data_IF_307096539742
#
_entry.id   IF_307096539742
#
_cell.length_a   1.000
_cell.length_b   1.000
_cell.length_c   1.000
_cell.angle_alpha   90.00
_cell.angle_beta   90.00
_cell.angle_gamma   90.00
#
_symmetry.space_group_name_H-M   'P 1'
#
loop_
_entity.id
_entity.type
_entity.pdbx_description
1 polymer ?
#
# COMPACT_ATOMS: atom_id res chain seq x y z
N UNK A 1 -7.82 -39.86 -44.76
CA UNK A 1 -8.08 -37.99 -44.41
C UNK A 1 -8.71 -38.48 -42.99
N UNK A 2 -7.90 -38.63 -41.92
CA UNK A 2 -8.16 -38.81 -40.79
C UNK A 2 -8.67 -36.95 -40.05
N UNK A 3 -9.72 -37.03 -40.19
CA UNK A 3 -10.17 -35.38 -39.37
C UNK A 3 -9.96 -35.12 -38.05
N UNK A 4 -8.57 -33.76 -38.28
CA UNK A 4 -8.49 -33.23 -36.94
C UNK A 4 -9.31 -33.03 -36.09
N UNK A 5 -10.12 -33.53 -35.63
CA UNK A 5 -11.29 -32.66 -34.66
C UNK A 5 -9.97 -31.50 -34.29
N UNK A 6 -10.93 -30.62 -34.05
CA UNK A 6 -10.51 -28.93 -33.50
C UNK A 6 -10.39 -29.38 -32.56
N UNK A 7 -9.09 -29.28 -32.08
CA UNK A 7 -8.37 -29.28 -30.46
C UNK A 7 -9.37 -28.17 -29.47
N UNK A 8 -10.07 -28.74 -28.70
CA UNK A 8 -11.03 -27.49 -27.87
C UNK A 8 -9.79 -26.88 -27.23
N UNK A 9 -10.33 -25.19 -26.96
CA UNK A 9 -9.25 -24.53 -26.59
C UNK A 9 -9.49 -24.86 -25.02
N UNK A 10 -8.24 -25.50 -24.45
CA UNK A 10 -8.09 -25.69 -22.65
C UNK A 10 -8.38 -24.16 -22.01
N UNK A 11 -9.97 -24.01 -21.87
CA UNK A 11 -9.74 -23.17 -20.81
C UNK A 11 -10.15 -23.74 -19.24
N UNK A 12 -9.20 -23.53 -18.05
CA UNK A 12 -9.63 -24.21 -17.44
C UNK A 12 -11.12 -23.31 -16.67
N UNK A 13 -11.69 -24.34 -15.20
CA UNK A 13 -12.98 -23.97 -14.85
C UNK A 13 -13.26 -22.50 -14.60
N UNK A 14 -12.39 -21.92 -14.38
CA UNK A 14 -12.60 -20.21 -13.69
C UNK A 14 -12.43 -19.24 -15.09
N UNK A 15 -11.74 -19.53 -15.71
CA UNK A 15 -11.27 -19.19 -17.11
C UNK A 15 -12.90 -19.11 -17.69
N UNK A 16 -13.90 -19.72 -17.99
CA UNK A 16 -14.87 -20.07 -18.56
C UNK A 16 -15.88 -19.86 -18.00
N UNK A 17 -15.91 -19.07 -16.80
CA UNK A 17 -16.82 -18.29 -15.72
C UNK A 17 -16.52 -17.24 -15.86
N UNK A 18 -14.96 -16.87 -15.81
CA UNK A 18 -14.55 -15.24 -15.49
C UNK A 18 -13.44 -15.23 -15.85
N UNK A 19 -13.42 -14.93 -16.75
CA UNK A 19 -11.96 -14.51 -18.24
C UNK A 19 -11.29 -13.07 -17.88
N UNK A 20 -10.09 -13.09 -17.77
CA UNK A 20 -9.01 -12.32 -17.13
C UNK A 20 -9.84 -10.80 -17.45
N UNK A 21 -10.16 -10.27 -18.47
CA UNK A 21 -10.54 -9.14 -18.58
C UNK A 21 -11.71 -8.61 -17.24
N UNK A 22 -12.67 -9.36 -17.38
CA UNK A 22 -13.62 -9.05 -16.33
C UNK A 22 -13.42 -9.14 -14.91
N UNK A 23 -12.13 -9.98 -14.37
CA UNK A 23 -11.80 -10.34 -13.26
C UNK A 23 -11.11 -8.70 -13.20
N UNK A 24 -10.37 -8.24 -13.88
CA UNK A 24 -9.68 -6.93 -13.74
C UNK A 24 -10.39 -5.59 -13.49
N UNK A 25 -11.54 -5.82 -14.28
CA UNK A 25 -12.77 -4.77 -14.29
C UNK A 25 -13.45 -5.30 -13.00
N UNK A 26 -13.85 -6.40 -12.07
CA UNK A 26 -14.73 -6.36 -10.87
C UNK A 26 -13.29 -5.74 -10.06
N UNK A 27 -12.49 -6.08 -9.91
CA UNK A 27 -11.17 -5.53 -8.65
C UNK A 27 -10.91 -4.03 -8.94
N UNK A 28 -11.17 -3.69 -10.15
CA UNK A 28 -11.38 -1.90 -10.19
C UNK A 28 -12.65 -1.53 -9.32
N UNK A 29 -14.06 -1.84 -9.77
CA UNK A 29 -14.75 -1.97 -9.33
C UNK A 29 -15.31 -1.99 -8.19
N UNK A 30 -15.18 -2.81 -7.48
CA UNK A 30 -14.78 -3.28 -5.94
C UNK A 30 -13.99 -2.52 -5.51
N UNK A 31 -12.84 -1.34 -5.55
CA UNK A 31 -12.23 -0.79 -5.37
C UNK A 31 -12.94 0.76 -5.12
N UNK A 32 -13.46 1.29 -5.93
CA UNK A 32 -14.31 2.13 -6.10
C UNK A 32 -15.30 2.15 -5.22
N UNK A 33 -16.28 0.95 -4.83
CA UNK A 33 -17.35 1.05 -3.79
C UNK A 33 -16.15 0.84 -2.29
N UNK A 34 -15.07 -0.30 -2.51
CA UNK A 34 -14.55 0.50 -1.33
C UNK A 34 -14.19 1.73 -0.65
N UNK A 35 -13.92 2.12 -1.17
CA UNK A 35 -13.24 3.97 -0.95
C UNK A 35 -14.64 4.37 -0.95
N UNK A 36 -15.40 4.21 -1.61
CA UNK A 36 -16.89 4.76 -1.21
C UNK A 36 -17.51 4.18 0.70
N UNK A 37 -17.19 3.28 0.77
CA UNK A 37 -17.95 3.01 2.51
C UNK A 37 -16.98 3.63 2.99
N UNK A 38 -15.54 3.42 3.21
CA UNK A 38 -14.35 4.40 3.70
C UNK A 38 -14.91 5.47 4.04
N UNK A 39 -15.56 6.51 2.90
CA UNK A 39 -16.01 7.77 3.28
C UNK A 39 -16.86 8.15 4.06
N UNK A 40 -17.95 6.63 3.83
CA UNK A 40 -18.73 6.55 4.64
C UNK A 40 -19.32 6.48 6.04
N UNK A 41 -18.35 5.30 6.25
CA UNK A 41 -18.31 5.60 7.48
C UNK A 41 -16.94 6.12 8.16
N UNK A 42 -16.71 7.14 7.83
CA UNK A 42 -15.27 7.86 8.56
C UNK A 42 -16.11 9.08 8.78
N UNK A 43 -17.15 9.39 7.84
CA UNK A 43 -17.97 10.62 7.55
C UNK A 43 -19.01 10.50 8.99
N UNK A 44 -19.50 8.96 9.15
CA UNK A 44 -20.15 9.24 10.43
C UNK A 44 -19.75 9.00 11.49
N UNK A 45 -18.71 8.82 11.83
CA UNK A 45 -17.90 8.94 13.28
C UNK A 45 -17.23 10.12 13.28
N UNK A 46 -17.36 11.28 12.15
CA UNK A 46 -17.10 12.78 12.50
C UNK A 46 -15.56 12.87 11.75
N UNK A 47 -15.05 12.05 11.20
CA UNK A 47 -13.35 12.17 10.47
C UNK A 47 -13.51 12.62 9.19
N UNK A 48 -12.94 14.12 8.62
CA UNK A 48 -13.92 14.64 7.66
C UNK A 48 -12.24 14.29 6.50
N UNK A 49 -12.59 13.11 5.96
CA UNK A 49 -11.34 12.72 4.93
C UNK A 49 -11.10 13.74 4.18
N UNK A 50 -12.42 14.22 3.23
CA UNK A 50 -11.82 15.31 2.41
C UNK A 50 -10.84 16.39 2.57
N UNK A 51 -11.33 16.66 4.04
CA UNK A 51 -9.80 18.25 4.54
C UNK A 51 -8.89 17.12 4.28
N UNK A 52 -8.74 16.25 5.07
CA UNK A 52 -7.32 15.70 5.27
C UNK A 52 -6.58 15.58 3.57
N UNK A 53 -7.27 15.21 2.76
CA UNK A 53 -6.68 14.54 1.54
C UNK A 53 -6.72 16.42 0.76
N UNK A 54 -7.42 17.21 1.26
CA UNK A 54 -7.42 18.64 0.77
C UNK A 54 -8.36 18.75 -0.32
N UNK A 55 -9.53 17.78 -0.89
CA UNK A 55 -10.45 17.89 -1.27
C UNK A 55 -11.66 18.74 -1.31
N UNK A 56 -12.17 19.94 -2.30
CA UNK A 56 -12.85 20.93 -2.24
C UNK A 56 -13.83 20.49 -1.07
N UNK A 57 -14.13 21.63 -0.19
CA UNK A 57 -15.14 21.43 0.44
C UNK A 57 -16.56 21.40 0.10
N UNK A 58 -17.54 21.29 0.72
CA UNK A 58 -18.91 21.09 -0.27
C UNK A 58 -19.38 22.62 0.37
N UNK A 59 -20.05 23.31 -0.61
CA UNK A 59 -20.35 24.64 -0.50
C UNK A 59 -22.10 25.32 -0.11
N UNK A 60 -22.69 23.59 0.26
CA UNK A 60 -23.94 23.77 0.59
C UNK A 60 -24.10 22.67 1.51
N UNK A 61 -24.68 22.33 2.73
CA UNK A 61 -25.44 21.27 2.96
C UNK A 61 -26.65 19.93 2.18
N UNK A 62 -26.71 21.02 1.31
CA UNK A 62 -27.88 20.47 0.03
C UNK A 62 -26.86 19.40 -0.71
N UNK A 63 -25.58 19.83 -1.13
CA UNK A 63 -25.02 19.10 -1.90
C UNK A 63 -24.59 17.98 -1.18
N UNK A 64 -24.51 16.87 -2.40
CA UNK A 64 -24.67 15.05 -1.75
C UNK A 64 -22.84 15.44 -1.49
N UNK A 65 -22.85 14.14 -0.54
CA UNK A 65 -21.79 14.02 0.17
C UNK A 65 -21.22 13.14 -0.62
N UNK A 66 -19.74 13.46 -0.31
CA UNK A 66 -18.60 13.25 -1.02
C UNK A 66 -19.11 11.48 -1.19
N UNK A 67 -19.01 10.50 0.46
CA UNK A 67 -19.34 8.62 -0.48
C UNK A 67 -20.28 8.86 -1.14
N UNK A 68 -21.73 9.74 -1.05
CA UNK A 68 -22.55 9.67 -2.66
C UNK A 68 -22.13 9.40 -3.59
N UNK A 69 -21.35 10.78 -4.06
CA UNK A 69 -20.58 10.68 -5.19
C UNK A 69 -19.57 9.68 -5.76
N UNK A 70 -19.55 8.87 -4.61
CA UNK A 70 -18.41 7.73 -5.30
C UNK A 70 -19.19 6.63 -5.86
N UNK A 71 -20.66 6.37 -4.67
CA UNK A 71 -21.31 5.44 -4.96
C UNK A 71 -22.35 5.33 -6.35
N UNK A 72 -22.18 6.73 -6.57
CA UNK A 72 -22.81 7.05 -8.44
C UNK A 72 -21.98 6.86 -9.45
N UNK A 73 -20.66 6.98 -9.08
CA UNK A 73 -19.75 6.35 -10.15
C UNK A 73 -19.24 4.66 -10.20
N UNK A 74 -19.36 4.21 -8.26
CA UNK A 74 -19.51 2.90 -8.35
C UNK A 74 -20.82 2.27 -9.15
N UNK A 75 -22.01 2.88 -9.12
CA UNK A 75 -23.10 2.14 -9.88
C UNK A 75 -22.88 2.22 -11.10
N UNK A 76 -22.60 3.06 -11.36
CA UNK A 76 -22.66 3.56 -13.06
C UNK A 76 -21.87 2.51 -14.00
N UNK A 77 -20.83 2.19 -13.05
CA UNK A 77 -19.48 0.97 -13.81
C UNK A 77 -20.26 -0.40 -13.26
N UNK A 78 -20.89 -0.50 -11.99
CA UNK A 78 -21.64 -1.77 -11.54
C UNK A 78 -22.88 -2.04 -12.42
N UNK A 79 -23.40 -1.51 -13.22
CA UNK A 79 -24.82 -1.45 -13.83
C UNK A 79 -24.14 -2.29 -15.30
N UNK A 80 -23.38 -1.87 -15.81
CA UNK A 80 -22.88 -2.53 -17.46
C UNK A 80 -22.18 -3.30 -16.92
N UNK A 81 -21.59 -3.65 -16.33
CA UNK A 81 -20.65 -4.48 -15.50
C UNK A 81 -21.63 -6.11 -15.70
N UNK A 82 -22.19 -5.70 -14.52
CA UNK A 82 -23.10 -6.99 -14.65
C UNK A 82 -23.89 -6.94 -15.93
N UNK A 83 -24.64 -6.09 -16.73
CA UNK A 83 -25.69 -6.88 -17.64
C UNK A 83 -24.34 -7.15 -19.00
N UNK A 84 -23.03 -7.13 -18.74
CA UNK A 84 -22.03 -7.60 -19.89
C UNK A 84 -21.92 -9.01 -19.38
N UNK A 85 -21.61 -9.11 -17.87
CA UNK A 85 -21.02 -10.32 -17.77
C UNK A 85 -22.66 -11.40 -17.63
N UNK A 86 -23.94 -11.17 -17.08
CA UNK A 86 -25.04 -11.86 -17.85
C UNK A 86 -25.24 -11.89 -18.75
N UNK A 87 -25.11 -11.33 -19.81
CA UNK A 87 -24.92 -11.29 -21.16
C UNK A 87 -24.33 -12.31 -21.94
N UNK A 88 -22.89 -12.15 -21.66
CA UNK A 88 -21.52 -13.31 -21.58
C UNK A 88 -21.85 -14.61 -21.03
N UNK A 89 -22.32 -14.65 -19.50
CA UNK A 89 -22.84 -16.13 -19.54
C UNK A 89 -24.22 -16.76 -20.08
N UNK A 90 -24.96 -15.55 -20.84
CA UNK A 90 -26.13 -16.04 -21.44
C UNK A 90 -25.68 -16.87 -22.83
N UNK A 91 -24.92 -15.84 -23.55
CA UNK A 91 -24.25 -16.46 -25.28
C UNK A 91 -23.36 -17.64 -25.19
N UNK A 92 -22.60 -17.42 -24.09
CA UNK A 92 -21.09 -18.67 -24.09
C UNK A 92 -21.86 -20.20 -23.48
N UNK A 93 -22.80 -19.89 -22.51
CA UNK A 93 -23.54 -20.97 -21.83
C UNK A 93 -22.13 -21.88 -21.38
N UNK A 94 -21.51 -21.60 -20.84
CA UNK A 94 -19.94 -22.21 -20.22
C UNK A 94 -19.10 -22.93 -21.82
N UNK A 95 -19.44 -22.77 -22.95
CA UNK A 95 -18.90 -23.39 -23.91
C UNK A 95 -17.56 -22.62 -24.52
N UNK A 96 -16.17 -23.45 -24.63
CA UNK A 96 -15.12 -22.68 -24.81
C UNK A 96 -14.59 -21.84 -26.22
N UNK A 97 -15.46 -22.65 -27.11
CA UNK A 97 -15.15 -22.27 -28.67
C UNK A 97 -15.58 -20.49 -28.81
N UNK A 98 -16.96 -20.82 -27.56
CA UNK A 98 -17.85 -19.33 -28.12
C UNK A 98 -17.34 -18.25 -26.91
N UNK A 99 -16.34 -18.72 -25.79
CA UNK A 99 -16.17 -17.96 -24.81
C UNK A 99 -15.18 -17.30 -25.56
N UNK A 100 -14.54 -17.79 -26.19
CA UNK A 100 -12.94 -16.92 -27.45
C UNK A 100 -13.83 -16.32 -28.02
N UNK A 101 -14.77 -16.84 -29.03
CA UNK A 101 -15.53 -15.77 -29.85
C UNK A 101 -16.53 -14.19 -29.48
N UNK A 102 -16.88 -14.52 -28.54
CA UNK A 102 -17.32 -14.06 -27.85
C UNK A 102 -16.89 -12.61 -26.45
N UNK A 103 -15.19 -12.38 -26.83
CA UNK A 103 -14.27 -11.84 -26.01
C UNK A 103 -14.57 -10.45 -26.45
N UNK A 104 -15.61 -9.41 -27.45
CA UNK A 104 -15.48 -8.55 -27.74
C UNK A 104 -16.40 -7.84 -26.16
N UNK A 105 -17.34 -8.72 -25.34
CA UNK A 105 -18.10 -8.38 -24.36
C UNK A 105 -17.17 -7.96 -23.43
N UNK A 106 -16.67 -8.59 -22.68
CA UNK A 106 -15.09 -8.21 -21.70
C UNK A 106 -14.53 -6.97 -22.35
N UNK A 107 -13.89 -7.17 -23.62
CA UNK A 107 -12.52 -6.42 -23.78
C UNK A 107 -13.55 -4.79 -24.07
N UNK A 108 -14.59 -4.79 -24.33
CA UNK A 108 -15.58 -3.82 -24.81
C UNK A 108 -16.15 -2.91 -23.52
N UNK A 109 -16.15 -4.03 -22.12
CA UNK A 109 -16.76 -3.22 -20.89
C UNK A 109 -15.21 -2.72 -20.11
N UNK A 110 -14.18 -3.40 -20.53
CA UNK A 110 -12.90 -3.11 -20.29
C UNK A 110 -12.45 -1.76 -20.77
N UNK A 111 -12.91 -1.41 -22.19
CA UNK A 111 -12.72 -0.10 -22.62
C UNK A 111 -13.35 0.84 -22.11
N UNK A 112 -15.06 0.55 -21.78
CA UNK A 112 -15.50 1.66 -21.44
C UNK A 112 -15.51 1.84 -19.70
N UNK A 113 -14.87 0.79 -19.19
CA UNK A 113 -13.85 1.25 -17.58
C UNK A 113 -12.56 2.27 -17.92
N UNK A 114 -11.83 2.08 -18.63
CA UNK A 114 -10.82 3.06 -19.33
C UNK A 114 -10.98 4.47 -20.02
N UNK A 115 -12.00 4.13 -20.51
CA UNK A 115 -12.72 5.43 -20.90
C UNK A 115 -13.34 6.26 -20.10
N UNK A 116 -14.43 5.71 -19.26
CA UNK A 116 -14.71 6.22 -18.17
C UNK A 116 -13.71 6.65 -16.80
N UNK A 117 -12.61 6.34 -17.06
CA UNK A 117 -11.86 6.70 -15.99
C UNK A 117 -10.80 7.93 -16.20
N UNK A 118 -10.88 8.17 -17.75
CA UNK A 118 -9.68 9.04 -18.72
C UNK A 118 -10.89 10.33 -19.10
N UNK A 119 -12.39 9.94 -19.67
CA UNK A 119 -12.79 11.09 -20.17
C UNK A 119 -14.10 11.83 -19.02
N UNK A 120 -13.79 13.09 -18.94
CA UNK A 120 -14.63 13.69 -18.03
C UNK A 120 -16.01 14.17 -18.18
N UNK A 121 -16.79 12.70 -18.30
CA UNK A 121 -18.41 13.20 -18.91
C UNK A 121 -18.93 14.02 -16.94
N UNK A 122 -19.77 14.72 -18.16
CA UNK A 122 -20.56 15.84 -16.95
C UNK A 122 -20.95 15.12 -16.46
N UNK A 123 -22.25 13.85 -16.31
CA UNK A 123 -22.58 13.11 -15.84
C UNK A 123 -22.18 12.77 -14.28
N UNK A 124 -21.26 12.16 -14.49
CA UNK A 124 -20.57 11.54 -13.62
C UNK A 124 -19.54 12.17 -12.54
N UNK A 125 -19.06 13.07 -12.09
CA UNK A 125 -18.20 13.54 -11.15
C UNK A 125 -16.84 14.12 -11.77
N UNK A 126 -16.65 14.57 -12.61
CA UNK A 126 -15.93 15.73 -13.70
C UNK A 126 -14.28 16.18 -13.19
N UNK A 127 -14.96 16.88 -11.63
CA UNK A 127 -13.80 17.46 -10.80
C UNK A 127 -13.38 16.75 -9.88
N UNK A 128 -13.81 15.15 -9.77
CA UNK A 128 -13.08 14.22 -8.77
C UNK A 128 -12.41 13.47 -10.38
N UNK A 129 -13.17 13.17 -11.02
CA UNK A 129 -11.74 12.38 -12.20
C UNK A 129 -10.23 13.34 -12.62
N UNK A 130 -10.67 14.50 -12.87
CA UNK A 130 -9.71 15.06 -12.89
C UNK A 130 -9.00 15.28 -12.04
N UNK A 131 -9.14 15.54 -10.50
CA UNK A 131 -8.58 15.44 -9.75
C UNK A 131 -7.80 13.93 -9.33
N UNK A 132 -8.31 13.01 -9.74
CA UNK A 132 -7.72 11.52 -10.08
C UNK A 132 -6.79 11.14 -11.07
N UNK A 133 -7.13 11.88 -11.63
CA UNK A 133 -6.00 11.84 -12.86
C UNK A 133 -4.78 12.77 -13.13
N UNK A 134 -5.04 13.99 -12.53
CA UNK A 134 -3.21 14.71 -11.66
C UNK A 134 -3.10 14.54 -11.03
N UNK A 135 -3.59 13.88 -9.59
CA UNK A 135 -2.72 12.96 -8.89
C UNK A 135 -2.01 11.78 -9.24
N UNK A 136 -2.26 10.68 -9.80
CA UNK A 136 -2.12 9.74 -10.57
C UNK A 136 -1.12 10.18 -11.67
N UNK A 137 -0.74 11.17 -12.39
CA UNK A 137 0.38 11.97 -12.86
C UNK A 137 1.11 12.66 -12.45
N UNK A 138 0.98 13.12 -11.23
CA UNK A 138 2.05 13.46 -10.32
C UNK A 138 2.97 12.47 -9.57
N UNK A 139 2.28 11.54 -8.91
CA UNK A 139 2.49 10.77 -8.34
C UNK A 139 3.27 9.56 -8.96
N UNK A 140 2.75 9.37 -10.55
CA UNK A 140 3.61 8.65 -11.31
C UNK A 140 4.75 9.46 -11.88
N UNK A 141 5.14 10.84 -12.62
CA UNK A 141 5.71 11.29 -13.38
C UNK A 141 7.11 11.92 -12.82
N UNK A 142 6.39 12.29 -11.35
CA UNK A 142 7.33 13.45 -10.48
C UNK A 142 6.27 14.73 -9.84
N UNK A 143 6.82 14.29 -8.80
CA UNK A 143 6.47 15.94 -7.65
C UNK A 143 5.49 14.51 -6.76
N UNK A 144 5.80 14.99 -5.23
CA UNK A 144 5.10 14.52 -4.43
C UNK A 144 4.44 16.06 -3.75
N UNK A 145 3.35 16.15 -3.66
CA UNK A 145 2.63 17.45 -3.31
C UNK A 145 3.24 17.82 -1.53
N UNK A 146 3.55 19.10 -1.80
CA UNK A 146 3.87 19.21 -0.04
C UNK A 146 3.14 19.04 0.97
N UNK A 147 2.89 19.12 2.27
CA UNK A 147 2.67 18.84 3.34
C UNK A 147 1.11 19.45 3.43
N UNK A 148 1.43 20.49 3.28
CA UNK A 148 0.07 21.93 2.79
C UNK A 148 -0.15 21.68 1.70
N UNK A 149 -0.42 21.17 0.48
CA UNK A 149 -0.69 20.70 -0.40
C UNK A 149 -1.62 19.70 -0.79
N UNK A 150 -1.69 18.55 -0.32
CA UNK A 150 -1.94 17.43 0.16
C UNK A 150 -1.64 16.66 -0.13
N UNK A 151 -0.10 16.22 0.35
CA UNK A 151 0.57 15.01 0.21
C UNK A 151 -0.08 13.70 1.07
N UNK A 152 -1.18 13.71 1.80
CA UNK A 152 -1.74 12.72 2.52
C UNK A 152 -2.35 11.51 1.40
N UNK A 153 -3.06 12.72 0.58
CA UNK A 153 -3.82 11.62 -0.42
C UNK A 153 -3.05 11.51 -1.68
N UNK A 154 -1.61 11.81 -2.03
CA UNK A 154 -0.85 11.31 -2.59
C UNK A 154 0.04 10.29 -2.43
N UNK A 155 0.10 10.42 -0.78
CA UNK A 155 0.35 8.86 -0.17
C UNK A 155 -0.56 8.02 -0.24
N UNK A 156 -2.26 8.07 0.20
CA UNK A 156 -3.09 7.05 0.08
C UNK A 156 -3.26 6.66 -1.18
N UNK A 157 -2.93 7.25 -2.14
CA UNK A 157 -3.51 6.46 -3.89
C UNK A 157 -2.38 5.93 -4.04
N UNK A 158 -1.08 6.43 -3.69
CA UNK A 158 -0.01 5.43 -4.11
C UNK A 158 0.56 4.01 -3.18
N UNK A 159 -0.16 3.90 -2.26
CA UNK A 159 -0.13 3.10 -1.59
C UNK A 159 -1.34 1.75 -2.04
N UNK A 160 -2.26 2.60 -2.73
CA UNK A 160 -3.30 1.89 -3.39
C UNK A 160 -2.88 1.40 -4.31
N UNK A 161 -2.10 2.37 -5.14
CA UNK A 161 -1.27 1.78 -6.30
C UNK A 161 -0.77 -0.06 -6.35
N UNK A 162 0.23 -0.01 -5.35
CA UNK A 162 1.01 -0.96 -4.33
C UNK A 162 0.05 -2.53 -4.79
N UNK A 163 -0.64 -2.25 -3.92
CA UNK A 163 -1.89 -3.21 -3.97
C UNK A 163 -2.90 -3.96 -5.19
N UNK A 164 -2.52 -2.61 -6.04
CA UNK A 164 -3.10 -3.02 -7.55
C UNK A 164 -1.69 -3.34 -9.02
N UNK A 165 -0.98 -3.59 -7.88
CA UNK A 165 0.38 -3.97 -8.61
C UNK A 165 0.12 -5.03 -9.31
N UNK A 166 -0.70 -6.12 -9.03
CA UNK A 166 -0.76 -7.40 -9.72
C UNK A 166 -1.99 -7.29 -10.73
N UNK A 167 -2.80 -6.48 -10.50
CA UNK A 167 -4.02 -6.29 -11.73
C UNK A 167 -3.29 -5.30 -12.52
N UNK A 168 -2.79 -4.19 -12.38
CA UNK A 168 -2.05 -3.90 -13.33
C UNK A 168 -1.02 -4.56 -14.62
N UNK A 169 -0.53 -6.10 -13.96
CA UNK A 169 0.32 -6.59 -14.34
C UNK A 169 -0.94 -7.70 -15.58
N UNK A 170 -2.08 -7.89 -15.10
CA UNK A 170 -3.51 -8.27 -15.28
C UNK A 170 -3.83 -8.01 -16.59
N UNK A 171 -3.90 -6.43 -16.37
CA UNK A 171 -4.63 -5.61 -17.22
C UNK A 171 -3.25 -5.46 -18.89
N UNK A 172 -2.01 -5.20 -17.81
CA UNK A 172 -1.22 -5.69 -19.13
C UNK A 172 -0.68 -6.66 -19.89
N UNK A 173 -1.21 -8.28 -19.50
CA UNK A 173 -1.69 -9.25 -19.98
C UNK A 173 -2.91 -9.48 -21.03
N UNK A 174 -3.75 -8.90 -20.69
CA UNK A 174 -4.85 -8.56 -21.66
C UNK A 174 -4.29 -7.38 -22.85
N UNK A 175 -3.85 -6.74 -22.49
CA UNK A 175 -3.64 -5.71 -23.94
C UNK A 175 -2.57 -6.34 -24.47
N UNK A 176 -1.12 -7.13 -24.10
CA UNK A 176 -0.75 -8.11 -24.64
C UNK A 176 -1.28 -8.58 -25.35
N UNK A 177 -2.25 -9.53 -25.22
CA UNK A 177 -3.00 -10.55 -25.30
C UNK A 177 -3.77 -9.68 -26.40
N UNK A 178 -4.07 -8.91 -26.45
CA UNK A 178 -5.22 -8.03 -27.31
C UNK A 178 -4.39 -7.77 -28.90
N UNK A 179 -3.16 -7.85 -28.52
CA UNK A 179 -2.20 -8.12 -29.77
C UNK A 179 -1.49 -8.51 -29.96
N UNK A 180 -1.24 -9.31 -29.62
CA UNK A 180 -0.27 -10.77 -29.62
C UNK A 180 -0.71 -11.92 -31.09
N UNK A 181 0.05 -11.85 -31.89
CA UNK A 181 -0.27 -12.68 -32.93
C UNK A 181 -0.62 -14.31 -32.70
N UNK A 182 0.20 -14.23 -30.96
CA UNK A 182 0.71 -15.63 -30.32
C UNK A 182 -0.46 -16.25 -29.48
N UNK A 183 -1.68 -15.08 -29.18
CA UNK A 183 -2.67 -15.45 -28.23
C UNK A 183 -4.02 -15.62 -28.84
N UNK A 184 -5.02 -17.12 -28.97
CA UNK A 184 -5.71 -16.40 -29.72
C UNK A 184 -6.90 -16.01 -29.03
N UNK A 185 -7.31 -15.21 -28.15
CA UNK A 185 -7.98 -14.15 -27.53
C UNK A 185 -7.91 -13.99 -26.56
N UNK A 186 -8.26 -12.63 -26.10
CA UNK A 186 -7.90 -12.38 -24.65
C UNK A 186 -8.77 -12.99 -23.09
N UNK A 187 -9.98 -13.95 -23.60
CA UNK A 187 -10.42 -14.69 -22.70
C UNK A 187 -9.96 -16.11 -22.67
N UNK A 188 -8.70 -16.41 -23.48
CA UNK A 188 -8.15 -17.57 -23.34
C UNK A 188 -7.61 -17.86 -22.43
N UNK A 189 -6.52 -18.53 -21.44
CA UNK A 189 -5.78 -19.00 -20.31
C UNK A 189 -5.02 -17.51 -20.66
N UNK A 190 -4.61 -16.86 -19.48
CA UNK A 190 -3.81 -15.85 -19.69
C UNK A 190 -2.10 -16.37 -19.51
N UNK A 191 -1.76 -15.63 -20.75
CA UNK A 191 -0.03 -15.60 -21.35
C UNK A 191 0.73 -14.74 -20.23
N UNK A 192 1.10 -15.07 -19.26
CA UNK A 192 1.64 -14.31 -18.07
C UNK A 192 3.55 -14.37 -18.47
N UNK A 193 3.44 -14.85 -19.87
CA UNK A 193 4.75 -14.76 -20.99
C UNK A 193 5.08 -13.68 -21.72
N UNK A 194 3.59 -12.61 -22.10
CA UNK A 194 3.51 -12.18 -22.80
C UNK A 194 4.35 -11.02 -23.17
N UNK A 195 5.22 -10.74 -23.79
CA UNK A 195 6.39 -9.45 -24.13
C UNK A 195 7.77 -9.95 -23.30
N UNK A 196 7.43 -11.20 -22.81
CA UNK A 196 9.05 -12.02 -22.27
C UNK A 196 8.77 -12.22 -20.69
N UNK A 197 9.66 -12.54 -20.06
CA UNK A 197 9.57 -13.26 -18.95
C UNK A 197 9.96 -12.16 -17.85
N UNK A 198 9.99 -10.42 -18.30
CA UNK A 198 10.82 -9.39 -17.51
C UNK A 198 9.78 -8.34 -17.56
N UNK A 199 8.64 -8.52 -18.62
CA UNK A 199 8.21 -7.34 -18.51
C UNK A 199 7.10 -7.08 -18.13
N UNK A 200 6.49 -8.42 -17.57
CA UNK A 200 4.86 -8.18 -16.54
C UNK A 200 5.30 -7.94 -15.67
N UNK A 201 6.90 -8.69 -14.50
CA UNK A 201 7.09 -8.34 -13.51
C UNK A 201 7.77 -6.72 -13.36
N UNK A 202 8.37 -6.23 -14.40
CA UNK A 202 8.93 -4.71 -14.50
C UNK A 202 7.64 -4.43 -14.59
N UNK A 203 6.60 -4.23 -14.76
CA UNK A 203 5.20 -3.60 -14.59
C UNK A 203 4.32 -3.38 -12.91
N UNK A 204 4.29 -4.99 -12.47
CA UNK A 204 4.13 -5.33 -11.29
C UNK A 204 5.32 -4.35 -10.39
N UNK A 205 6.77 -4.12 -10.77
CA UNK A 205 7.29 -2.87 -9.39
C UNK A 205 6.95 -1.78 -10.32
N UNK A 206 6.40 -1.33 -10.85
CA UNK A 206 6.28 0.01 -10.91
C UNK A 206 5.27 1.02 -9.93
N UNK A 207 4.43 0.37 -9.23
CA UNK A 207 3.72 0.83 -8.11
C UNK A 207 4.64 1.18 -6.57
N UNK A 208 5.74 0.12 -6.73
CA UNK A 208 7.01 0.29 -5.91
C UNK A 208 7.66 0.85 -5.86
N UNK A 209 8.17 1.64 -6.85
CA UNK A 209 8.89 2.13 -7.73
C UNK A 209 8.80 3.73 -7.33
N UNK A 210 7.35 4.01 -8.18
CA UNK A 210 6.65 5.50 -7.32
C UNK A 210 6.98 5.66 -6.04
N UNK A 211 7.04 4.95 -5.30
CA UNK A 211 7.01 4.80 -3.96
C UNK A 211 8.21 4.90 -3.21
N UNK A 212 9.41 4.33 -3.63
CA UNK A 212 10.70 4.63 -3.12
C UNK A 212 10.73 5.48 -4.09
N UNK A 213 10.78 6.41 -5.13
CA UNK A 213 11.43 7.69 -5.47
C UNK A 213 10.58 8.85 -4.86
N UNK A 214 9.31 8.99 -4.18
CA UNK A 214 8.38 9.90 -3.46
C UNK A 214 9.37 9.48 -1.94
N UNK A 215 9.56 8.77 -1.59
CA UNK A 215 9.66 8.70 0.04
C UNK A 215 12.14 9.86 -0.13
N UNK A 216 12.43 8.84 -1.52
CA UNK A 216 13.80 10.03 -1.45
C UNK A 216 14.09 10.99 -2.14
N UNK A 217 12.84 11.66 -2.55
CA UNK A 217 12.39 13.11 -2.71
C UNK A 217 11.81 13.56 -1.67
N UNK A 218 11.07 12.81 -0.98
CA UNK A 218 11.16 13.55 0.66
C UNK A 218 12.08 13.84 1.47
N UNK A 219 13.44 12.88 1.91
CA UNK A 219 14.53 12.69 2.16
C UNK A 219 15.27 14.17 1.83
N UNK A 220 15.53 14.35 0.39
CA UNK A 220 16.21 14.89 -0.09
C UNK A 220 15.40 16.31 -0.09
N UNK A 221 14.22 16.73 0.34
CA UNK A 221 13.56 17.90 0.83
C UNK A 221 13.92 18.74 2.34
N UNK A 222 13.93 17.65 3.20
CA UNK A 222 14.06 17.82 4.22
C UNK A 222 15.64 17.63 4.39
N UNK A 223 16.79 17.39 3.76
CA UNK A 223 18.39 17.36 3.92
C UNK A 223 18.38 18.85 3.35
N UNK A 224 17.51 19.09 2.11
CA UNK A 224 17.95 20.92 1.70
C UNK A 224 17.21 21.96 2.34
N UNK A 225 16.65 21.53 3.19
CA UNK A 225 15.42 22.25 4.18
C UNK A 225 16.67 22.78 5.52
N UNK A 226 17.12 21.54 6.15
CA UNK A 226 18.29 21.38 7.27
C UNK A 226 19.17 22.38 6.62
N UNK A 227 19.86 22.25 5.52
CA UNK A 227 20.93 22.72 5.04
C UNK A 227 20.57 24.51 4.90
N UNK A 228 19.68 24.79 4.61
CA UNK A 228 19.46 26.00 4.33
C UNK A 228 18.86 26.45 5.88
N UNK A 229 18.49 25.82 6.43
CA UNK A 229 18.15 26.64 8.14
C UNK A 229 19.82 26.49 9.09
N UNK A 230 20.54 25.75 8.92
CA UNK A 230 21.60 25.63 9.48
C UNK A 230 21.36 24.47 10.90
N UNK A 231 20.47 24.40 10.95
CA UNK A 231 20.48 23.26 12.42
C UNK A 231 18.93 22.20 11.37
N UNK A 232 18.59 20.82 12.43
CA UNK A 232 18.29 19.78 12.03
C UNK A 232 16.54 21.19 12.72
N UNK A 233 15.41 21.17 11.97
CA UNK A 233 14.53 21.91 12.39
C UNK A 233 13.48 20.77 12.02
N UNK A 234 13.01 19.52 11.75
CA UNK A 234 12.06 18.23 11.45
C UNK A 234 12.61 16.84 11.57
N UNK A 235 13.99 17.03 12.09
CA UNK A 235 14.91 15.80 12.22
C UNK A 235 15.72 15.37 10.96
N UNK A 236 16.76 14.61 10.61
CA UNK A 236 17.91 14.50 9.98
C UNK A 236 16.99 13.84 8.53
N UNK A 237 15.79 13.21 8.70
CA UNK A 237 14.72 12.39 7.86
C UNK A 237 15.01 10.71 7.42
N UNK A 238 15.09 10.53 8.60
CA UNK A 238 15.64 9.05 8.41
C UNK A 238 14.44 8.09 8.54
N UNK A 239 13.08 8.39 8.75
CA UNK A 239 11.83 7.86 8.74
C UNK A 239 11.79 8.33 6.79
N UNK A 240 12.25 9.02 6.27
CA UNK A 240 11.47 8.49 4.72
C UNK A 240 12.66 7.58 4.32
N UNK A 241 14.12 7.52 4.60
CA UNK A 241 14.98 6.65 4.08
C UNK A 241 14.66 5.31 4.57
N UNK A 242 14.14 4.95 5.98
CA UNK A 242 13.76 3.86 6.19
C UNK A 242 11.92 3.29 5.21
N UNK A 243 11.51 4.47 5.19
CA UNK A 243 10.51 3.88 4.22
C UNK A 243 11.04 3.47 2.81
N UNK A 244 11.66 4.49 2.47
CA UNK A 244 11.89 4.20 0.84
C UNK A 244 13.21 2.66 0.87
N UNK A 245 13.54 2.02 2.00
CA UNK A 245 14.39 0.80 1.87
C UNK A 245 13.27 -0.30 2.28
N UNK A 246 11.84 0.01 3.12
CA UNK A 246 10.73 -0.97 2.91
C UNK A 246 10.08 -1.03 1.43
N UNK A 247 10.06 0.00 0.71
CA UNK A 247 9.52 -0.13 -0.72
C UNK A 247 10.69 -0.82 -1.92
N UNK A 248 11.81 -0.72 -1.25
CA UNK A 248 12.60 -1.37 -2.12
C UNK A 248 12.80 -2.82 -2.09
N UNK A 249 12.53 -3.37 -0.96
CA UNK A 249 12.48 -5.00 -0.39
C UNK A 249 11.33 -5.54 -1.57
N UNK A 250 11.07 -4.66 -2.15
CA UNK A 250 9.72 -5.71 -3.23
C UNK A 250 10.49 -5.82 -4.37
N UNK A 251 11.49 -5.53 -4.89
CA UNK A 251 12.49 -5.58 -5.82
C UNK A 251 12.87 -7.03 -6.14
N UNK A 252 13.75 -7.87 -4.59
CA UNK A 252 14.63 -8.93 -4.95
C UNK A 252 13.32 -9.95 -5.30
N UNK A 253 11.88 -9.64 -4.43
CA UNK A 253 11.01 -10.80 -4.53
C UNK A 253 10.77 -10.66 -6.25
N UNK A 254 10.27 -9.61 -6.48
CA UNK A 254 9.71 -9.74 -7.99
C UNK A 254 10.46 -9.89 -8.55
N UNK A 255 11.46 -9.77 -9.08
CA UNK A 255 12.90 -10.31 -9.58
C UNK A 255 13.32 -11.77 -9.46
N UNK A 256 13.69 -12.28 -8.40
CA UNK A 256 13.29 -13.90 -7.80
C UNK A 256 12.37 -14.36 -8.74
N UNK A 257 11.13 -14.25 -8.51
CA UNK A 257 10.01 -14.45 -8.99
C UNK A 257 10.04 -14.65 -10.61
N UNK A 258 10.43 -14.08 -11.03
CA UNK A 258 10.83 -13.56 -12.31
C UNK A 258 11.67 -14.93 -12.78
N UNK A 259 13.28 -14.72 -12.42
CA UNK A 259 14.28 -16.18 -12.86
C UNK A 259 13.86 -17.23 -12.33
N UNK A 260 13.09 -17.36 -11.40
CA UNK A 260 12.04 -18.71 -10.81
C UNK A 260 11.37 -19.40 -12.39
N UNK A 261 10.44 -18.62 -12.25
CA UNK A 261 9.59 -18.98 -14.20
C UNK A 261 10.47 -19.28 -14.70
N UNK A 262 11.67 -18.34 -15.22
CA UNK A 262 12.75 -18.63 -16.52
C UNK A 262 13.82 -19.53 -15.90
N UNK A 263 13.71 -20.19 -15.31
CA UNK A 263 15.22 -21.54 -14.57
C UNK A 263 14.99 -22.42 -15.44
N UNK A 264 15.86 -22.63 -16.34
CA UNK A 264 16.71 -23.49 -17.34
C UNK A 264 17.62 -23.86 -16.74
N UNK A 265 17.65 -25.70 -16.24
CA UNK A 265 18.40 -26.16 -15.80
C UNK A 265 19.85 -26.65 -15.87
N UNK A 266 20.21 -26.30 -17.84
CA UNK A 266 21.20 -26.78 -18.31
C UNK A 266 21.71 -25.01 -18.64
N UNK A 267 20.80 -24.00 -18.38
CA UNK A 267 21.54 -23.02 -18.72
C UNK A 267 21.95 -21.89 -17.74
N UNK A 268 21.18 -22.21 -16.36
CA UNK A 268 21.00 -21.56 -15.15
C UNK A 268 22.51 -21.62 -14.45
N UNK A 269 23.03 -20.70 -14.02
CA UNK A 269 24.38 -20.63 -12.99
C UNK A 269 23.94 -21.30 -11.65
N UNK A 270 22.62 -20.74 -10.88
CA UNK A 270 22.12 -20.75 -9.92
C UNK A 270 20.71 -22.09 -9.38
N UNK A 271 21.41 -23.08 -8.84
CA UNK A 271 20.46 -24.24 -8.67
C UNK A 271 18.62 -23.52 -8.27
N UNK A 272 18.01 -23.97 -8.85
CA UNK A 272 16.60 -23.66 -8.30
C UNK A 272 15.89 -23.74 -7.24
N UNK A 273 16.71 -24.82 -6.55
CA UNK A 273 17.35 -24.35 -5.03
C UNK A 273 17.24 -23.89 -4.24
N UNK A 274 18.24 -23.32 -4.55
CA UNK A 274 19.00 -21.65 -4.19
C UNK A 274 18.22 -20.41 -4.49
N UNK A 275 17.81 -20.33 -5.41
CA UNK A 275 16.90 -18.96 -6.18
C UNK A 275 15.55 -19.44 -5.16
N UNK A 276 14.75 -20.75 -5.32
CA UNK A 276 13.77 -20.44 -4.18
C UNK A 276 13.61 -20.07 -2.70
N UNK A 277 15.13 -20.89 -2.11
CA UNK A 277 15.11 -20.06 -0.97
C UNK A 277 15.68 -18.72 -0.64
N UNK A 278 16.31 -17.89 -1.76
CA UNK A 278 16.47 -16.60 -2.11
C UNK A 278 15.11 -16.12 -2.05
N UNK A 279 14.28 -16.06 -2.75
CA UNK A 279 13.21 -15.78 -2.94
C UNK A 279 12.16 -15.79 -1.51
N UNK A 280 12.19 -16.99 -1.06
CA UNK A 280 11.64 -17.08 0.25
C UNK A 280 12.10 -16.22 1.44
N UNK A 281 13.56 -15.74 1.09
CA UNK A 281 14.10 -14.98 2.34
C UNK A 281 13.68 -13.28 1.71
N UNK A 282 13.45 -13.07 0.66
CA UNK A 282 13.06 -11.58 -0.15
C UNK A 282 11.56 -11.23 0.36
N UNK A 283 10.45 -12.76 0.37
CA UNK A 283 9.31 -12.39 0.63
C UNK A 283 9.03 -12.34 2.15
N UNK A 284 9.89 -13.40 2.90
CA UNK A 284 9.73 -12.82 4.68
C UNK A 284 10.46 -11.48 4.86
N UNK A 285 11.72 -11.10 4.85
CA UNK A 285 12.11 -9.72 4.68
C UNK A 285 11.42 -8.36 3.85
N UNK A 286 10.47 -8.68 3.07
CA UNK A 286 9.66 -7.75 2.55
C UNK A 286 8.21 -7.74 3.10
N UNK A 287 7.62 -8.64 3.58
CA UNK A 287 6.73 -8.99 4.58
C UNK A 287 6.56 -8.40 5.76
N UNK A 288 7.43 -9.13 6.63
CA UNK A 288 7.64 -8.45 7.60
C UNK A 288 7.67 -6.85 7.95
N UNK A 289 8.92 -6.54 7.17
CA UNK A 289 9.21 -4.78 7.22
C UNK A 289 7.94 -4.46 6.96
N UNK A 290 7.49 -4.60 5.92
CA UNK A 290 5.81 -3.86 5.83
C UNK A 290 4.82 -4.04 6.53
N UNK A 291 4.93 -5.37 7.06
CA UNK A 291 4.25 -5.27 8.56
C UNK A 291 4.37 -4.80 9.26
N UNK A 292 5.57 -4.60 10.20
CA UNK A 292 6.64 -3.61 11.26
C UNK A 292 6.01 -2.19 11.16
N UNK A 293 5.75 -1.92 9.30
CA UNK A 293 5.53 -0.39 9.25
C UNK A 293 3.98 -0.12 8.95
N UNK A 294 3.31 -0.91 8.71
CA UNK A 294 1.69 -0.81 9.33
C UNK A 294 1.54 -0.29 10.57
N UNK A 295 1.87 -1.18 11.41
CA UNK A 295 1.39 -1.58 12.60
C UNK A 295 2.46 -0.43 13.08
N UNK A 296 3.56 0.28 13.34
CA UNK A 296 3.93 0.87 14.18
C UNK A 296 3.73 2.28 13.46
N UNK A 297 4.01 2.59 11.82
CA UNK A 297 4.35 4.16 11.76
C UNK A 297 3.33 4.13 10.89
N UNK A 298 2.32 3.72 10.25
CA UNK A 298 1.05 4.24 9.31
C UNK A 298 0.07 4.05 10.33
N UNK A 299 -0.24 3.12 11.14
CA UNK A 299 -1.30 3.45 12.63
C UNK A 299 -0.73 3.39 13.59
N UNK A 300 0.37 3.74 13.90
CA UNK A 300 1.23 4.75 15.36
C UNK A 300 0.73 3.60 15.95
N UNK A 301 1.15 2.23 16.07
CA UNK A 301 1.00 1.46 17.49
C UNK A 301 1.71 1.20 18.22
N UNK A 302 2.15 1.13 19.28
CA UNK A 302 3.50 0.69 20.03
C UNK A 302 3.74 -0.86 20.49
N UNK A 303 2.65 -1.74 19.96
CA UNK A 303 2.87 -3.18 20.29
C UNK A 303 4.16 -3.58 19.98
N UNK A 304 5.30 -3.53 19.32
CA UNK A 304 6.62 -3.83 19.20
C UNK A 304 7.63 -3.10 19.90
N UNK A 305 7.06 -1.79 21.10
CA UNK A 305 7.86 -0.90 22.12
C UNK A 305 7.58 -1.69 23.49
N UNK A 306 8.85 -2.71 23.75
CA UNK A 306 8.44 -3.01 25.07
C UNK A 306 7.74 -1.76 26.18
N UNK A 307 8.69 -0.60 25.99
CA UNK A 307 8.84 0.30 27.21
C UNK A 307 7.84 1.25 27.14
N UNK A 308 7.45 1.18 25.48
CA UNK A 308 6.03 2.29 25.61
C UNK A 308 4.84 1.53 25.27
N UNK A 309 4.49 0.45 26.04
CA UNK A 309 3.06 -0.33 25.62
C UNK A 309 2.72 -0.25 27.42
N UNK A 310 3.36 0.26 27.93
CA UNK A 310 2.79 0.85 29.51
C UNK A 310 2.97 2.23 29.78
N UNK A 311 3.11 2.98 29.00
CA UNK A 311 3.20 4.58 29.28
C UNK A 311 1.40 4.60 28.98
N UNK A 312 1.09 6.03 29.96
CA UNK A 312 0.01 6.43 29.92
C UNK A 312 -0.54 6.66 28.75
N UNK A 313 0.10 6.87 27.88
CA UNK A 313 0.17 7.71 26.41
C UNK A 313 -0.02 6.28 25.04
N UNK A 314 0.19 5.08 25.44
CA UNK A 314 -0.03 3.88 24.21
C UNK A 314 -0.43 2.96 25.52
N UNK A 315 -1.57 2.89 26.18
CA UNK A 315 -1.98 2.07 26.68
C UNK A 315 -2.52 0.57 26.00
N UNK A 316 -2.14 -0.65 26.16
CA UNK A 316 -1.80 -1.84 25.65
C UNK A 316 -1.15 -1.67 24.54
N UNK A 317 -0.47 -0.76 23.99
CA UNK A 317 0.21 -0.38 23.08
C UNK A 317 -0.44 -0.03 22.21
N UNK A 318 -1.71 0.51 22.48
CA UNK A 318 -2.49 1.43 20.97
C UNK A 318 -2.14 2.65 21.60
N UNK A 319 -2.89 3.95 20.73
CA UNK A 319 -2.80 5.22 20.79
C UNK A 319 -3.78 6.04 21.99
N UNK A 320 -3.76 6.64 23.13
CA UNK A 320 -4.50 7.26 24.00
C UNK A 320 -5.63 7.80 22.86
N UNK A 321 -5.63 8.71 22.10
CA UNK A 321 -6.47 9.52 21.29
C UNK A 321 -6.90 8.17 19.64
N UNK A 322 -8.30 7.77 20.25
CA UNK A 322 -9.14 7.22 19.58
C UNK A 322 -10.38 6.94 18.76
N UNK A 323 -10.52 6.73 17.37
CA UNK A 323 -11.89 7.29 17.11
C UNK A 323 -12.80 5.75 17.12
N UNK A 324 -11.91 4.45 16.73
CA UNK A 324 -12.50 3.68 17.09
C UNK A 324 -12.95 2.82 18.56
N UNK A 325 -13.88 3.16 18.89
CA UNK A 325 -13.91 3.07 20.52
C UNK A 325 -13.58 1.37 21.27
N UNK A 326 -13.95 0.37 20.22
CA UNK A 326 -13.58 -1.12 20.33
C UNK A 326 -12.25 -0.93 20.28
N UNK A 327 -10.78 -1.78 20.86
CA UNK A 327 -10.26 -1.50 21.20
C UNK A 327 -9.44 -2.96 20.08
N UNK A 328 -10.56 -3.77 20.03
CA UNK A 328 -10.67 -5.29 19.24
C UNK A 328 -10.62 -4.42 17.83
N UNK A 329 -11.12 -4.11 17.56
CA UNK A 329 -10.99 -3.42 15.62
C UNK A 329 -9.60 -3.43 15.28
N UNK A 330 -8.51 -2.62 16.40
CA UNK A 330 -7.04 -2.36 16.16
C UNK A 330 -6.38 -3.64 15.88
N UNK A 331 -6.45 -4.80 16.99
CA UNK A 331 -5.89 -6.03 16.97
C UNK A 331 -6.40 -6.84 16.29
N UNK A 332 -7.77 -6.93 15.31
CA UNK A 332 -8.59 -7.45 14.35
C UNK A 332 -7.32 -7.03 12.91
N UNK A 333 -7.26 -5.65 13.03
CA UNK A 333 -6.67 -5.24 11.97
C UNK A 333 -5.44 -5.82 11.26
N UNK A 334 -4.43 -5.60 12.50
CA UNK A 334 -3.10 -5.99 13.23
C UNK A 334 -3.13 -8.13 12.32
N UNK A 335 -3.95 -8.62 12.86
CA UNK A 335 -3.66 -9.67 12.56
C UNK A 335 -4.42 -10.05 11.26
N UNK A 336 -5.70 -9.18 10.80
CA UNK A 336 -5.99 -9.49 9.12
C UNK A 336 -4.56 -8.93 8.56
N UNK A 337 -4.13 -8.04 8.55
CA UNK A 337 -2.46 -7.08 7.46
C UNK A 337 -1.24 -8.07 8.18
N UNK A 338 -1.72 -9.16 9.26
CA UNK A 338 -0.87 -10.26 9.10
C UNK A 338 -0.61 -11.38 8.41
N UNK A 339 -1.80 -11.91 8.43
CA UNK A 339 -2.46 -13.10 7.64
C UNK A 339 -2.57 -12.34 5.68
N UNK A 340 -2.94 -11.69 5.61
CA UNK A 340 -3.27 -11.37 4.46
C UNK A 340 -2.25 -10.58 3.23
N UNK A 341 -1.09 -10.15 4.50
CA UNK A 341 0.42 -9.98 3.79
C UNK A 341 0.81 -11.49 3.85
N UNK A 342 0.34 -12.65 4.08
CA UNK A 342 1.21 -13.79 3.50
C UNK A 342 0.54 -14.50 2.23
N UNK A 343 -0.64 -14.08 1.98
CA UNK A 343 -1.37 -14.26 0.79
C UNK A 343 -0.49 -13.25 -0.47
N UNK A 344 0.06 -12.47 -0.38
CA UNK A 344 0.65 -11.48 -1.35
C UNK A 344 2.27 -11.94 -2.03
N UNK A 345 2.89 -12.78 -0.57
CA UNK A 345 4.04 -13.69 -1.09
C UNK A 345 3.82 -14.73 -1.49
N UNK A 346 2.32 -15.74 -1.04
CA UNK A 346 2.12 -16.59 -2.08
C UNK A 346 1.78 -16.49 -3.47
N UNK A 347 0.78 -15.36 -4.14
CA UNK A 347 1.00 -14.68 -5.53
C UNK A 347 1.90 -14.86 -6.27
N UNK A 348 2.87 -14.30 -5.93
CA UNK A 348 4.40 -14.60 -6.97
C UNK A 348 4.59 -15.53 -6.53
N UNK A 349 4.73 -16.77 -6.10
CA UNK A 349 5.27 -18.08 -6.12
C UNK A 349 4.86 -18.65 -7.50
N UNK A 350 5.85 -18.86 -8.11
CA UNK A 350 6.33 -19.81 -9.58
C UNK A 350 5.73 -20.98 -9.60
N UNK A 351 5.60 -21.57 -8.20
CA UNK A 351 4.88 -23.64 -8.45
C UNK A 351 3.68 -23.51 -8.09
N UNK A 352 2.46 -21.98 -7.89
CA UNK A 352 1.52 -22.01 -8.00
C UNK A 352 0.92 -21.86 -9.61
N UNK A 353 1.64 -20.93 -10.40
CA UNK A 353 1.26 -20.91 -11.57
C UNK A 353 1.33 -22.04 -12.84
N UNK A 354 1.80 -23.82 -11.95
CA UNK A 354 2.05 -24.79 -12.27
C UNK A 354 0.57 -25.65 -12.30
N UNK A 355 -0.65 -25.39 -11.39
CA UNK A 355 -1.41 -26.10 -10.90
C UNK A 355 -2.34 -24.94 -12.04
N UNK A 356 -2.92 -25.58 -13.17
CA UNK A 356 -3.92 -24.76 -13.75
C UNK A 356 -5.03 -24.77 -13.24
N UNK A 357 -5.57 -25.07 -11.96
CA UNK A 357 -7.07 -25.38 -11.12
C UNK A 357 -7.01 -23.93 -9.90
N UNK A 358 -5.71 -22.83 -10.54
CA UNK A 358 -5.46 -21.86 -9.64
C UNK A 358 -5.72 -20.62 -9.44
N UNK A 359 -6.27 -20.39 -11.25
CA UNK A 359 -7.05 -18.61 -11.48
C UNK A 359 -7.37 -18.06 -10.85
N UNK A 360 -8.58 -19.00 -9.78
CA UNK A 360 -9.75 -18.27 -9.46
C UNK A 360 -9.10 -18.45 -7.68
N UNK A 361 -7.74 -19.31 -7.32
CA UNK A 361 -6.94 -18.55 -6.42
C UNK A 361 -6.24 -17.68 -6.40
N UNK A 362 -5.91 -17.34 -7.58
CA UNK A 362 -5.18 -15.92 -7.95
C UNK A 362 -5.90 -14.61 -7.70
N UNK A 363 -7.21 -14.87 -8.33
CA UNK A 363 -8.02 -14.15 -8.58
C UNK A 363 -8.75 -13.61 -6.74
N UNK A 364 -8.62 -14.58 -6.30
CA UNK A 364 -9.26 -14.20 -5.03
C UNK A 364 -8.19 -13.57 -3.80
N UNK A 365 -6.88 -13.98 -4.15
CA UNK A 365 -6.08 -13.53 -3.62
C UNK A 365 -5.82 -11.84 -4.01
N UNK A 366 -6.14 -11.63 -4.76
CA UNK A 366 -6.14 -10.27 -5.75
C UNK A 366 -7.20 -9.10 -4.90
N UNK A 367 -8.63 -10.14 -4.82
CA UNK A 367 -9.14 -9.18 -4.51
C UNK A 367 -9.12 -9.26 -2.85
N UNK A 368 -8.50 -10.21 -1.95
CA UNK A 368 -8.15 -9.90 -0.53
C UNK A 368 -7.24 -9.42 0.00
N UNK A 369 -6.13 -8.91 -1.38
CA UNK A 369 -5.20 -7.51 -1.26
C UNK A 369 -5.37 -6.46 -1.17
N UNK A 370 -7.07 -6.17 -2.23
CA UNK A 370 -7.70 -4.28 -2.15
C UNK A 370 -8.52 -4.78 -0.81
N UNK A 371 -8.72 -5.62 -0.25
CA UNK A 371 -9.74 -5.82 0.91
C UNK A 371 -8.80 -5.49 1.86
N UNK A 372 -7.24 -6.06 2.09
CA UNK A 372 -6.52 -5.40 3.45
C UNK A 372 -6.32 -4.18 3.27
N UNK A 373 -5.64 -3.72 1.95
CA UNK A 373 -5.74 -2.10 2.00
C UNK A 373 -6.83 -0.89 2.21
N UNK A 374 -8.31 -1.82 1.77
CA UNK A 374 -9.51 -1.40 2.17
C UNK A 374 -9.65 -0.86 3.65
N UNK A 375 -9.45 -1.88 4.78
CA UNK A 375 -9.08 -2.32 6.18
C UNK A 375 -7.71 -1.04 6.62
N UNK A 376 -7.10 -1.11 6.14
CA UNK A 376 -5.51 -0.53 5.92
C UNK A 376 -6.02 1.05 6.33
N UNK A 377 -6.70 1.61 5.01
CA UNK A 377 -7.42 2.89 5.03
C UNK A 377 -7.81 3.38 6.40
N UNK A 378 -8.66 2.84 6.69
CA UNK A 378 -9.68 3.36 8.00
C UNK A 378 -8.68 4.07 9.00
N UNK A 379 -7.65 2.88 9.42
CA UNK A 379 -6.69 3.00 10.37
C UNK A 379 -5.39 4.09 10.07
N UNK A 380 -5.44 4.05 8.77
CA UNK A 380 -3.97 5.05 8.29
C UNK A 380 -5.05 6.80 8.64
N UNK A 381 -6.08 6.51 7.96
CA UNK A 381 -6.70 8.12 7.56
C UNK A 381 -7.00 8.43 9.43
N UNK A 382 -7.65 7.93 10.23
CA UNK A 382 -7.92 7.87 11.58
C UNK A 382 -6.52 8.38 12.60
N UNK A 383 -5.56 7.74 12.11
CA UNK A 383 -4.15 8.08 12.65
C UNK A 383 -3.50 9.12 12.05
N UNK A 384 -3.90 9.76 10.97
CA UNK A 384 -3.63 10.77 10.27
C UNK A 384 -4.79 12.40 10.92
N UNK A 385 -5.75 12.10 10.89
CA UNK A 385 -6.63 12.97 11.69
C UNK A 385 -6.40 13.22 13.21
N UNK A 386 -6.15 12.31 14.11
CA UNK A 386 -5.31 12.35 15.22
C UNK A 386 -4.34 13.67 15.45
N UNK A 387 -3.04 13.15 14.36
CA UNK A 387 -2.06 13.78 14.54
C UNK A 387 -2.36 15.01 14.17
N UNK A 388 -3.07 15.32 12.66
CA UNK A 388 -3.62 16.85 12.29
C UNK A 388 -4.56 17.74 13.75
N UNK A 389 -5.49 16.76 14.55
CA UNK A 389 -5.87 17.90 15.38
C UNK A 389 -5.28 18.21 16.47
N UNK A 390 -4.18 17.25 16.97
CA UNK A 390 -3.13 16.94 17.83
C UNK A 390 -2.45 18.34 17.78
N UNK A 391 -1.90 18.95 16.68
CA UNK A 391 -0.89 19.48 16.43
C UNK A 391 -2.21 21.01 16.20
N UNK A 392 -3.57 21.44 16.21
CA UNK A 392 -4.26 22.48 15.70
C UNK A 392 -3.96 23.60 17.51
N UNK A 393 -3.76 24.81 17.14
CA UNK A 393 -2.91 25.92 18.26
C UNK A 393 -3.84 25.51 19.79
N UNK A 394 -4.65 25.21 19.95
CA UNK A 394 -5.58 25.28 20.99
C UNK A 394 -5.06 23.87 21.91
N UNK A 395 -4.26 23.44 21.81
CA UNK A 395 -3.91 22.32 22.40
C UNK A 395 -2.54 21.86 22.33
N UNK A 396 -1.90 23.02 23.09
CA UNK A 396 -0.43 22.62 23.86
C UNK A 396 0.83 22.31 22.99
N UNK A 397 1.87 23.64 22.92
CA UNK A 397 2.69 23.95 22.85
C UNK A 397 4.08 22.63 23.41
N UNK A 398 3.54 21.96 24.43
CA UNK A 398 4.21 20.43 25.13
C UNK A 398 4.01 19.44 24.06
N UNK A 399 2.80 19.04 23.66
CA UNK A 399 2.68 17.69 22.77
C UNK A 399 3.52 17.49 21.27
N UNK A 400 3.46 19.02 20.73
CA UNK A 400 4.33 19.13 19.64
C UNK A 400 5.66 19.42 19.77
N UNK A 401 6.47 19.49 20.76
CA UNK A 401 7.72 19.28 21.40
C UNK A 401 8.00 17.81 21.32
N UNK A 402 7.31 16.84 22.26
CA UNK A 402 7.03 16.07 22.82
C UNK A 402 7.75 15.06 21.53
N UNK A 403 6.39 15.06 20.25
CA UNK A 403 6.52 14.32 19.26
C UNK A 403 7.13 14.30 18.22
N UNK A 404 8.17 16.01 18.55
CA UNK A 404 9.42 15.96 17.57
C UNK A 404 10.30 15.75 18.06
N UNK A 405 10.43 15.58 19.73
CA UNK A 405 11.76 15.45 20.36
C UNK A 405 11.06 13.41 19.84
N UNK A 406 10.45 12.58 20.33
CA UNK A 406 10.15 11.14 19.96
C UNK A 406 10.51 10.87 18.76
N UNK A 407 10.05 11.68 17.34
CA UNK A 407 10.32 11.48 16.24
C UNK A 407 12.05 11.70 15.91
N UNK A 408 12.65 12.76 16.25
CA UNK A 408 14.25 12.69 16.50
C UNK A 408 15.13 11.92 17.33
N UNK A 409 14.47 11.31 18.23
CA UNK A 409 14.86 10.36 19.55
C UNK A 409 15.05 8.87 19.02
N UNK A 410 13.64 8.56 18.28
CA UNK A 410 13.97 7.61 16.98
C UNK A 410 14.65 7.13 15.89
N UNK A 411 15.06 8.84 15.34
CA UNK A 411 15.77 8.83 14.10
C UNK A 411 17.32 8.74 14.97
N UNK A 412 17.54 9.05 16.41
CA UNK A 412 18.92 9.26 16.84
C UNK A 412 19.58 8.09 17.44
N UNK A 413 18.40 7.41 18.26
CA UNK A 413 18.69 5.95 18.54
C UNK A 413 19.52 4.82 17.80
N UNK A 414 19.02 4.81 16.14
CA UNK A 414 19.63 3.66 14.85
C UNK A 414 20.98 4.50 14.84
N UNK A 415 21.84 5.36 16.11
CA UNK A 415 23.27 5.37 15.76
C UNK A 415 23.88 5.29 16.78
N UNK A 416 23.06 5.46 17.82
CA UNK A 416 24.30 5.26 19.13
C UNK A 416 24.19 4.45 19.90
N UNK A 417 23.76 2.95 19.81
CA UNK A 417 23.83 1.89 20.10
C UNK A 417 25.36 1.42 21.05
N UNK A 418 26.29 1.81 20.70
CA UNK A 418 27.75 1.79 21.28
C UNK A 418 28.30 2.78 22.05
N UNK A 419 27.56 4.38 22.45
CA UNK A 419 28.78 5.17 22.95
C UNK A 419 28.03 5.30 24.91
N UNK A 420 27.09 5.07 24.94
CA UNK A 420 26.27 4.87 26.19
C UNK A 420 26.97 4.04 27.56
N UNK A 421 27.46 3.10 26.94
CA UNK A 421 27.89 1.86 27.63
C UNK A 421 29.77 2.22 28.48
N UNK A 422 29.79 3.11 27.53
CA UNK A 422 31.68 3.24 27.99
C UNK A 422 31.60 4.21 28.96
N UNK A 423 30.48 5.59 28.95
CA UNK A 423 30.38 6.39 29.80
C UNK A 423 29.82 5.95 31.54
N UNK A 424 28.95 4.85 31.77
CA UNK A 424 28.63 4.69 33.29
C UNK A 424 29.61 4.12 33.51
N UNK A 425 30.81 3.28 33.06
CA UNK A 425 31.80 2.46 33.52
C UNK A 425 33.01 3.53 34.02
N UNK A 426 33.29 5.01 33.58
CA UNK A 426 33.89 5.52 34.43
C UNK A 426 33.44 6.36 35.33
N UNK A 427 32.42 6.85 35.68
CA UNK A 427 32.17 7.05 37.07
C UNK A 427 31.68 6.34 38.33
N UNK A 428 32.10 5.53 38.47
CA UNK A 428 31.69 4.89 40.00
C UNK A 428 33.14 4.71 40.79
N UNK A 429 34.25 5.40 40.58
CA UNK A 429 35.53 4.83 41.22
C UNK A 429 35.97 7.03 41.51
N UNK A 430 35.10 7.53 42.43
CA UNK A 430 36.26 8.19 43.85
C UNK A 430 35.20 9.06 44.47
N UNK A 431 34.57 8.63 45.60
CA UNK A 431 34.57 9.33 46.72
C UNK A 431 34.61 8.08 47.79
N UNK A 432 35.31 8.72 48.45
CA UNK A 432 35.49 8.48 50.27
C UNK A 432 36.69 8.49 50.77
N UNK A 433 37.18 9.09 51.71
CA UNK A 433 36.57 10.15 52.97
C UNK A 433 37.76 10.51 53.87
N UNK A 434 37.00 10.85 54.95
CA UNK A 434 37.59 11.44 55.82
C UNK A 434 38.30 12.77 55.79
N UNK A 435 37.37 13.61 56.73
CA UNK A 435 37.28 13.35 58.36
C UNK A 435 38.41 14.96 58.96
N UNK A 436 38.34 15.62 59.71
CA UNK A 436 37.97 16.05 61.11
C UNK A 436 37.50 17.24 61.12
N UNK A 437 36.65 17.65 61.87
CA UNK A 437 36.67 18.71 63.23
C UNK A 437 37.40 18.79 63.97
N UNK A 438 37.06 20.74 65.09
CA UNK A 438 37.05 21.76 64.74
C UNK A 438 38.02 22.33 65.53
N UNK A 439 37.91 23.96 65.52
CA UNK A 439 38.13 24.79 66.50
C UNK A 439 37.42 26.54 65.79
N UNK A 440 37.29 26.79 67.04
CA UNK A 440 36.78 28.06 67.16
C UNK A 440 37.03 29.31 67.65
N UNK A 441 36.94 30.34 67.40
CA UNK A 441 37.55 31.94 67.46
C UNK A 441 36.60 32.79 67.04
N UNK A 442 36.18 33.69 67.98
CA UNK A 442 35.60 34.83 68.12
C UNK A 442 36.27 36.06 67.22
N UNK A 443 35.17 36.83 66.95
CA UNK A 443 35.79 38.40 66.21
C UNK A 443 34.63 39.35 66.18
N UNK A 444 34.59 40.40 66.67
CA UNK A 444 33.57 41.64 66.27
C UNK A 444 34.49 42.72 65.34
N UNK A 445 33.24 43.67 65.14
CA UNK A 445 33.53 44.86 64.78
C UNK A 445 33.79 45.32 62.99
N UNK A 446 33.72 45.66 62.41
CA UNK A 446 32.18 47.21 62.40
C UNK A 446 31.78 47.30 61.03
#
# INVERSE_FOLDING_TARGET
>A
MEGDDPIEPQLDGFSRILPLPYRVALIIVMGIWAWGLNLQYLSLIRIDVPSLIRYPARNSPHHPPHYLSCYRVATALSIPLAASLLLFWTVTAGSPTAIISWSILPNLYLLVLVVGFIVPLPSVSRAGRHRTLATLKRISIGGIAEAADGKFGDILLADALTSYAKVLGDLFVVLCMAFSSSAPSTTALPNRNCGGPFLIPFIISIPSLIRLRQCLTEYSRVQAANRKAGHSLNGWGGVHLANAAKYSTAFPVILLSALLRSHDPEQSRISETALFRLWLTAVFVNSAYSFYWDVTRDWDLTLFKPRQRSSAEYPWGLRRHRWFHAKEFYYAAVCLDALLRCTWSVKLSPHLDHFNDLEGGIFVMEALEVVRRWVWIFFRVECEWVRTHRNSPSSSSSASLLAAIENAADDDDSLNGNILLADMASSSSSVGGSGTSPHHGYGDSD
#
